data_IF_949688023935
#
_entry.id   IF_949688023935
#
_cell.length_a   1.000
_cell.length_b   1.000
_cell.length_c   1.000
_cell.angle_alpha   90.00
_cell.angle_beta   90.00
_cell.angle_gamma   90.00
#
_symmetry.space_group_name_H-M   'P 1'
#
loop_
_entity.id
_entity.type
_entity.pdbx_description
1 polymer ?
#
# COMPACT_ATOMS: atom_id res chain seq x y z
N UNK A 1 -20.77 19.84 17.59
CA UNK A 1 -19.89 18.88 18.17
C UNK A 1 -19.95 19.05 19.67
N UNK A 2 -20.19 18.13 20.43
CA UNK A 2 -20.35 18.68 22.10
C UNK A 2 -18.80 18.53 22.54
N UNK A 3 -18.26 19.62 23.00
CA UNK A 3 -16.64 19.87 23.12
C UNK A 3 -16.17 19.40 24.02
N UNK A 4 -16.23 18.04 24.08
CA UNK A 4 -16.13 16.82 25.34
C UNK A 4 -14.18 16.76 25.48
N UNK A 5 -13.15 17.78 26.07
CA UNK A 5 -12.23 17.92 26.33
C UNK A 5 -11.87 18.32 26.96
N UNK A 6 -11.19 17.68 28.05
CA UNK A 6 -10.63 17.42 29.38
C UNK A 6 -9.09 18.51 29.10
N UNK A 7 -9.00 19.27 28.03
CA UNK A 7 -7.43 20.31 27.75
C UNK A 7 -7.93 21.98 28.53
N UNK A 8 -7.09 22.11 29.03
CA UNK A 8 -7.01 23.09 29.67
C UNK A 8 -6.62 24.17 28.60
N UNK A 9 -6.34 23.88 27.47
CA UNK A 9 -5.79 25.06 26.39
C UNK A 9 -7.23 24.68 25.45
N UNK A 10 -7.02 25.67 24.95
CA UNK A 10 -8.11 26.23 23.68
C UNK A 10 -7.78 25.20 22.38
N UNK A 11 -8.90 24.71 21.49
CA UNK A 11 -8.12 23.88 20.29
C UNK A 11 -8.02 24.68 18.79
N UNK A 12 -7.37 23.84 17.88
CA UNK A 12 -6.64 24.34 17.02
C UNK A 12 -7.73 24.49 16.30
N UNK A 13 -8.93 24.02 16.10
CA UNK A 13 -9.88 24.19 14.86
C UNK A 13 -10.84 25.99 15.00
N UNK A 14 -11.01 25.75 16.93
CA UNK A 14 -11.56 27.10 17.19
C UNK A 14 -10.40 28.26 16.57
N UNK A 15 -9.36 28.30 16.91
CA UNK A 15 -8.42 29.22 16.68
C UNK A 15 -8.29 29.51 15.28
N UNK A 16 -8.11 28.88 14.30
CA UNK A 16 -8.37 28.61 12.64
C UNK A 16 -9.91 29.57 12.15
N UNK A 17 -10.89 29.22 12.92
CA UNK A 17 -12.03 29.65 12.77
C UNK A 17 -12.10 30.96 13.11
N UNK A 18 -11.53 31.10 13.82
CA UNK A 18 -11.83 32.86 14.54
C UNK A 18 -10.42 33.92 14.00
N UNK A 19 -9.38 32.85 13.01
CA UNK A 19 -8.46 34.36 12.41
C UNK A 19 -9.21 34.59 11.27
N UNK A 20 -10.05 33.49 10.56
CA UNK A 20 -11.11 34.10 9.38
C UNK A 20 -11.79 34.81 9.88
N UNK A 21 -12.13 35.32 10.74
CA UNK A 21 -13.61 36.61 11.04
C UNK A 21 -12.93 38.07 11.37
N UNK A 22 -11.61 38.01 11.57
CA UNK A 22 -10.88 39.31 11.86
C UNK A 22 -11.17 40.68 10.99
N UNK A 23 -10.80 41.52 11.26
CA UNK A 23 -11.09 42.64 10.12
C UNK A 23 -10.29 42.52 9.12
N UNK A 24 -10.55 43.09 7.48
CA UNK A 24 -10.15 42.48 6.56
C UNK A 24 -9.22 44.09 6.46
N UNK A 25 -7.78 43.76 6.54
CA UNK A 25 -6.65 44.59 6.73
C UNK A 25 -5.51 44.56 5.86
N UNK A 26 -4.47 45.01 5.74
CA UNK A 26 -3.18 45.05 5.12
C UNK A 26 -2.36 43.89 5.61
N UNK A 27 -2.81 43.96 7.24
CA UNK A 27 -1.52 43.14 8.19
C UNK A 27 -2.51 41.51 7.89
N UNK A 28 -3.99 41.67 7.98
CA UNK A 28 -4.56 40.39 8.29
C UNK A 28 -4.45 39.88 6.96
N UNK A 29 -4.30 40.54 5.75
CA UNK A 29 -4.09 39.37 4.51
C UNK A 29 -2.59 38.78 4.59
N UNK A 30 -1.53 39.28 5.01
CA UNK A 30 -0.21 39.54 4.96
C UNK A 30 -0.15 37.87 5.02
N UNK A 31 0.65 37.17 4.48
CA UNK A 31 1.53 35.47 4.54
C UNK A 31 1.64 36.06 6.05
N UNK A 32 2.37 35.99 6.71
CA UNK A 32 3.01 36.38 7.93
C UNK A 32 2.12 35.85 8.96
N UNK A 33 0.85 36.72 8.49
CA UNK A 33 -0.10 36.33 9.75
C UNK A 33 -0.73 35.39 10.02
N UNK A 34 -1.07 34.82 8.57
CA UNK A 34 -1.56 33.22 8.92
C UNK A 34 -1.06 32.57 9.85
N UNK A 35 -1.80 31.58 10.75
CA UNK A 35 -1.66 30.49 11.43
C UNK A 35 -0.68 29.40 10.73
N UNK A 36 0.45 29.39 10.86
CA UNK A 36 1.99 28.17 10.73
C UNK A 36 0.78 26.74 10.51
N UNK A 37 0.20 26.37 11.35
CA UNK A 37 -0.63 24.74 10.89
C UNK A 37 -1.73 24.63 10.30
N UNK A 38 -2.02 25.98 9.73
CA UNK A 38 -3.05 26.78 9.02
C UNK A 38 -2.86 27.27 7.39
N UNK A 39 -1.57 27.25 7.32
CA UNK A 39 -0.73 27.98 5.85
C UNK A 39 -0.58 26.94 4.68
N UNK A 40 -1.02 26.89 3.95
CA UNK A 40 -0.42 25.85 3.03
C UNK A 40 1.10 26.32 2.51
N UNK A 41 1.17 27.32 2.04
CA UNK A 41 2.47 27.99 1.55
C UNK A 41 3.54 28.15 2.68
N UNK A 42 3.35 28.11 3.97
CA UNK A 42 4.29 27.90 4.63
C UNK A 42 4.72 26.30 5.02
N UNK A 43 3.67 25.16 4.85
CA UNK A 43 3.50 24.10 4.87
C UNK A 43 4.58 23.47 3.73
N UNK A 44 4.52 23.67 2.69
CA UNK A 44 5.15 23.45 1.17
C UNK A 44 6.43 23.94 1.16
N UNK A 45 7.19 24.66 2.39
CA UNK A 45 8.50 25.14 2.56
C UNK A 45 9.38 24.27 2.92
N UNK A 46 10.80 24.06 1.86
CA UNK A 46 11.69 22.86 2.54
C UNK A 46 12.23 22.70 3.65
N UNK A 47 11.82 23.38 4.43
CA UNK A 47 12.61 23.83 5.62
C UNK A 47 11.37 22.77 6.41
N UNK A 48 10.17 22.44 5.77
CA UNK A 48 8.95 21.69 6.82
C UNK A 48 9.07 20.32 6.07
N UNK A 49 9.80 19.63 5.00
CA UNK A 49 10.04 18.43 4.98
C UNK A 49 9.68 17.41 5.78
N UNK A 50 10.52 17.66 7.26
CA UNK A 50 10.42 16.68 8.69
C UNK A 50 9.48 16.81 8.95
N UNK A 51 8.82 18.00 9.11
CA UNK A 51 7.37 17.72 9.21
C UNK A 51 6.39 17.25 8.72
N UNK A 52 6.21 17.30 7.03
CA UNK A 52 5.48 16.78 6.16
C UNK A 52 5.66 15.19 6.07
N UNK A 53 6.64 14.74 6.13
CA UNK A 53 7.01 13.33 6.23
C UNK A 53 6.15 12.50 7.91
N UNK A 54 6.85 13.57 9.02
CA UNK A 54 6.16 13.30 10.23
C UNK A 54 4.41 12.70 9.55
N UNK A 55 3.82 14.23 9.09
CA UNK A 55 2.25 13.50 9.08
C UNK A 55 2.17 12.91 8.10
N UNK A 56 2.59 12.26 7.02
CA UNK A 56 2.38 11.00 6.11
C UNK A 56 2.88 10.19 6.74
N UNK A 57 3.54 9.78 8.08
CA UNK A 57 4.08 8.76 8.61
C UNK A 57 2.42 8.54 9.72
N UNK A 58 2.04 9.29 10.51
CA UNK A 58 1.40 9.46 11.41
C UNK A 58 -0.10 9.49 10.95
N UNK A 59 -0.86 10.14 10.20
CA UNK A 59 -1.95 10.02 9.25
C UNK A 59 -2.88 8.62 8.94
N UNK A 60 -2.16 7.90 8.29
CA UNK A 60 -2.40 6.46 7.97
C UNK A 60 -2.52 5.74 8.90
N UNK A 61 -1.68 5.57 9.92
CA UNK A 61 -1.09 4.60 10.92
C UNK A 61 -2.35 5.38 12.14
N UNK A 62 -2.64 6.81 12.32
CA UNK A 62 -3.89 6.68 13.04
C UNK A 62 -4.96 6.39 12.60
N UNK A 63 -5.17 6.53 11.61
CA UNK A 63 -6.65 6.12 11.11
C UNK A 63 -6.56 4.92 11.14
N UNK A 64 -5.42 3.68 10.62
CA UNK A 64 -5.60 2.12 10.87
C UNK A 64 -5.70 2.01 11.96
N UNK A 65 -4.88 2.87 12.83
CA UNK A 65 -5.29 2.28 14.66
C UNK A 65 -6.59 2.33 15.02
N UNK A 66 -7.74 3.12 14.33
CA UNK A 66 -8.49 3.81 15.07
C UNK A 66 -9.78 2.88 14.56
N UNK A 67 -9.44 2.22 12.92
CA UNK A 67 -9.85 1.20 12.27
C UNK A 67 -10.08 -0.19 12.54
N UNK A 68 -9.06 -0.47 13.44
CA UNK A 68 -8.76 -1.47 14.41
C UNK A 68 -8.08 -2.48 13.37
N UNK A 69 -7.22 -1.93 12.42
CA UNK A 69 -6.67 -2.88 11.49
C UNK A 69 -5.26 -3.27 11.98
N UNK A 70 -5.07 -4.28 12.42
CA UNK A 70 -3.67 -5.25 12.84
C UNK A 70 -3.02 -5.22 12.40
N UNK A 71 -3.19 -6.45 10.92
CA UNK A 71 -2.52 -6.72 10.31
C UNK A 71 -2.82 -6.60 8.43
N UNK A 72 -2.32 -6.66 7.90
CA UNK A 72 -2.17 -6.45 5.99
C UNK A 72 -1.19 -7.76 5.28
N UNK A 73 -2.53 -7.95 4.15
CA UNK A 73 -1.87 -8.94 3.37
C UNK A 73 -1.83 -7.61 1.89
N UNK A 74 -0.47 -7.94 1.56
CA UNK A 74 0.09 -6.93 0.83
C UNK A 74 0.01 -7.06 -0.95
N UNK A 75 -0.31 -6.99 -1.80
CA UNK A 75 -0.53 -6.88 -3.19
C UNK A 75 -0.15 -5.95 -3.93
N UNK A 76 1.41 -6.41 -4.40
CA UNK A 76 2.35 -5.52 -5.55
C UNK A 76 2.32 -6.55 -6.84
N UNK A 77 1.82 -5.91 -8.76
CA UNK A 77 1.48 -6.05 -9.41
C UNK A 77 1.31 -5.28 -10.35
N UNK A 78 1.44 -5.31 -11.63
CA UNK A 78 1.63 -4.71 -13.05
C UNK A 78 0.16 -3.95 -12.82
N UNK A 79 0.11 -2.55 -12.79
CA UNK A 79 -0.90 -1.30 -12.65
C UNK A 79 -1.17 -1.63 -14.68
N UNK A 80 -0.58 -1.90 -15.31
CA UNK A 80 -1.31 -2.24 -16.46
C UNK A 80 -1.63 -3.59 -17.17
N UNK A 81 -2.31 -4.85 -16.37
CA UNK A 81 -2.47 -5.65 -16.47
C UNK A 81 -4.06 -5.63 -16.78
N UNK A 82 -4.73 -5.74 -18.32
CA UNK A 82 -5.99 -5.32 -18.04
C UNK A 82 -6.80 -6.75 -17.23
N UNK A 83 -8.14 -6.42 -16.81
CA UNK A 83 -9.02 -7.31 -16.50
C UNK A 83 -9.46 -8.24 -17.39
N UNK A 84 -9.75 -9.21 -17.51
CA UNK A 84 -9.92 -10.40 -18.49
C UNK A 84 -11.13 -9.97 -19.57
N UNK A 85 -12.07 -9.45 -19.19
CA UNK A 85 -13.46 -8.74 -20.31
C UNK A 85 -12.51 -7.62 -21.18
N UNK A 86 -11.36 -7.20 -20.81
CA UNK A 86 -10.83 -5.40 -21.75
C UNK A 86 -9.03 -6.27 -22.38
N UNK A 87 -8.87 -7.87 -22.21
CA UNK A 87 -7.89 -8.20 -22.77
C UNK A 87 -7.52 -7.87 -24.01
N UNK A 88 -8.20 -7.59 -24.73
CA UNK A 88 -8.64 -6.89 -26.30
C UNK A 88 -7.51 -5.89 -26.72
N UNK A 89 -7.95 -4.93 -25.30
CA UNK A 89 -7.85 -3.54 -25.26
C UNK A 89 -6.00 -3.58 -24.48
N UNK A 90 -5.50 -4.47 -24.44
CA UNK A 90 -3.82 -4.96 -24.28
C UNK A 90 -2.74 -4.38 -25.28
N UNK A 91 -1.95 -3.57 -24.38
CA UNK A 91 -0.96 -3.24 -25.74
C UNK A 91 -0.30 -4.28 -26.31
N UNK A 92 -0.07 -5.54 -25.86
CA UNK A 92 0.99 -6.69 -26.25
C UNK A 92 0.26 -7.59 -26.25
N UNK A 93 -0.02 -8.96 -27.28
CA UNK A 93 0.04 -10.00 -26.77
C UNK A 93 0.61 -10.91 -25.34
N UNK A 94 1.71 -10.67 -24.98
CA UNK A 94 2.34 -10.84 -23.88
C UNK A 94 1.55 -10.29 -22.54
N UNK A 95 1.26 -9.24 -22.69
CA UNK A 95 0.06 -8.61 -21.57
C UNK A 95 -1.22 -8.83 -21.77
N UNK A 96 -1.85 -9.34 -22.80
CA UNK A 96 -2.75 -9.62 -22.96
C UNK A 96 -2.79 -10.69 -22.17
N UNK A 97 -2.04 -12.06 -22.37
CA UNK A 97 -1.95 -13.28 -21.59
C UNK A 97 -1.71 -13.18 -20.02
N UNK A 98 -0.94 -12.01 -19.53
CA UNK A 98 -1.11 -11.77 -18.16
C UNK A 98 -2.55 -11.14 -17.51
N UNK A 99 -3.35 -11.17 -18.33
CA UNK A 99 -4.94 -10.97 -17.97
C UNK A 99 -5.54 -11.67 -16.54
N UNK A 100 -5.13 -13.19 -16.69
CA UNK A 100 -5.18 -14.30 -16.06
C UNK A 100 -4.89 -13.78 -14.59
N UNK A 101 -3.65 -13.11 -14.17
CA UNK A 101 -3.33 -12.45 -12.85
C UNK A 101 -4.03 -11.68 -12.56
N UNK A 102 -5.07 -10.91 -13.31
CA UNK A 102 -6.33 -10.05 -12.71
C UNK A 102 -7.31 -10.99 -12.11
N UNK A 103 -7.85 -12.02 -12.22
CA UNK A 103 -8.23 -13.21 -12.15
C UNK A 103 -7.92 -13.58 -11.00
N UNK A 104 -6.88 -13.98 -10.75
CA UNK A 104 -6.09 -15.09 -9.42
C UNK A 104 -6.15 -14.06 -8.59
N UNK A 105 -5.58 -12.46 -8.75
CA UNK A 105 -5.02 -11.62 -7.75
C UNK A 105 -6.37 -11.26 -6.98
N UNK A 106 -7.57 -11.12 -7.60
CA UNK A 106 -8.98 -10.63 -7.27
C UNK A 106 -9.79 -12.11 -6.36
N UNK A 107 -9.16 -13.10 -7.01
CA UNK A 107 -9.62 -14.53 -6.32
C UNK A 107 -8.94 -15.05 -4.80
N UNK A 108 -7.37 -14.48 -4.79
CA UNK A 108 -6.82 -14.57 -3.91
C UNK A 108 -7.51 -13.32 -2.91
N UNK A 109 -7.69 -12.55 -2.89
CA UNK A 109 -7.93 -11.34 -2.11
C UNK A 109 -9.05 -11.79 -1.53
N UNK A 110 -10.33 -11.84 -2.36
CA UNK A 110 -11.50 -12.18 -2.06
C UNK A 110 -11.34 -13.57 -0.61
N UNK A 111 -10.50 -14.59 -1.13
CA UNK A 111 -9.90 -16.09 -0.19
C UNK A 111 -9.32 -15.34 1.00
N UNK A 112 -8.70 -14.06 0.86
CA UNK A 112 -7.68 -13.68 2.36
C UNK A 112 -8.40 -12.71 3.17
N UNK A 113 -10.10 -12.41 2.38
CA UNK A 113 -10.86 -11.09 2.73
C UNK A 113 -11.52 -12.34 3.78
N UNK A 114 -12.02 -12.85 3.29
CA UNK A 114 -12.88 -14.04 3.72
C UNK A 114 -12.41 -14.82 4.81
N UNK A 115 -11.15 -15.08 4.96
CA UNK A 115 -10.55 -15.31 5.90
C UNK A 115 -10.10 -13.89 7.13
N UNK A 116 -9.85 -13.15 6.71
CA UNK A 116 -9.77 -11.62 7.78
C UNK A 116 -11.03 -11.88 7.96
N UNK A 117 -12.01 -12.25 7.67
CA UNK A 117 -13.38 -11.77 8.39
C UNK A 117 -13.82 -12.71 10.17
N UNK A 118 -12.80 -13.92 10.22
CA UNK A 118 -12.50 -14.13 11.22
C UNK A 118 -12.41 -13.29 12.65
N UNK A 119 -11.63 -12.51 12.04
CA UNK A 119 -10.99 -11.32 12.82
C UNK A 119 -11.67 -9.79 12.85
N UNK A 120 -12.76 -10.16 12.53
CA UNK A 120 -14.17 -8.85 12.27
C UNK A 120 -13.46 -8.13 11.08
N UNK A 121 -12.41 -8.51 10.12
CA UNK A 121 -11.51 -7.50 9.48
C UNK A 121 -10.55 -6.75 9.74
N UNK A 122 -10.24 -7.14 11.05
CA UNK A 122 -8.72 -7.10 11.53
C UNK A 122 -7.78 -6.93 11.09
N UNK A 123 -7.40 -7.91 11.07
CA UNK A 123 -6.01 -9.08 10.36
C UNK A 123 -6.28 -9.47 9.11
N UNK A 124 -5.02 -9.61 8.44
CA UNK A 124 -5.08 -10.04 6.96
C UNK A 124 -5.76 -8.92 6.12
N UNK A 125 -5.95 -7.67 6.13
CA UNK A 125 -6.52 -6.73 5.64
C UNK A 125 -6.05 -6.22 4.18
N UNK A 126 -6.68 -6.30 3.17
CA UNK A 126 -5.40 -6.29 1.75
C UNK A 126 -5.76 -5.08 1.21
N UNK A 127 -3.82 -4.77 1.20
CA UNK A 127 -3.32 -3.46 1.07
C UNK A 127 -2.74 -3.20 -0.34
N UNK A 128 -3.34 -2.62 -1.33
CA UNK A 128 -2.45 -2.65 -2.23
C UNK A 128 -1.93 -0.86 -2.88
N UNK A 129 -1.03 -0.35 -3.91
CA UNK A 129 -1.32 1.21 -3.92
C UNK A 129 -2.44 1.27 -4.59
N UNK A 130 -3.57 1.31 -4.85
CA UNK A 130 -5.04 1.60 -4.88
C UNK A 130 -4.73 2.42 -6.68
N UNK A 131 -3.86 1.43 -7.50
CA UNK A 131 -4.18 1.88 -8.84
C UNK A 131 -4.69 0.48 -9.50
N UNK A 132 -4.83 0.64 -11.16
CA UNK A 132 -5.72 -0.21 -11.78
C UNK A 132 -4.86 -1.26 -11.76
N UNK A 133 -5.67 -2.33 -12.36
CA UNK A 133 -4.37 -3.36 -12.58
C UNK A 133 -5.23 -4.87 -11.46
N UNK A 134 -3.48 -5.68 -11.00
CA UNK A 134 -3.70 -6.19 -10.23
C UNK A 134 -3.82 -5.47 -8.84
N UNK A 135 -3.44 -3.94 -8.86
CA UNK A 135 -3.76 -3.49 -7.33
C UNK A 135 -5.37 -3.30 -7.58
N UNK A 136 -6.20 -3.08 -8.67
CA UNK A 136 -7.46 -3.11 -8.69
C UNK A 136 -8.25 -4.31 -8.32
N UNK A 137 -7.70 -5.34 -8.98
CA UNK A 137 -8.26 -6.76 -8.72
C UNK A 137 -8.34 -7.26 -7.47
N UNK A 138 -6.98 -6.86 -6.84
CA UNK A 138 -7.13 -7.02 -5.31
C UNK A 138 -7.91 -5.82 -4.15
N UNK A 139 -8.35 -5.00 -3.89
CA UNK A 139 -8.98 -4.30 -3.83
C UNK A 139 -10.47 -4.85 -4.19
N UNK A 140 -11.00 -4.71 -5.23
CA UNK A 140 -12.42 -5.65 -5.68
C UNK A 140 -12.35 -6.97 -4.91
N UNK A 141 -11.87 -7.78 -5.27
CA UNK A 141 -11.52 -9.18 -4.52
C UNK A 141 -12.02 -9.34 -2.80
N UNK A 142 -11.55 -7.76 -1.98
CA UNK A 142 -11.56 -7.40 -1.07
C UNK A 142 -13.14 -7.27 -0.76
N UNK A 143 -13.80 -6.30 -1.92
CA UNK A 143 -15.15 -5.55 -1.96
C UNK A 143 -16.14 -6.67 -2.43
N UNK A 144 -15.88 -7.91 -3.12
CA UNK A 144 -16.70 -8.67 -3.41
C UNK A 144 -16.81 -9.88 -2.25
N UNK A 145 -16.06 -9.92 -1.23
CA UNK A 145 -16.11 -10.71 0.32
C UNK A 145 -16.92 -9.73 1.21
N UNK A 146 -16.87 -8.75 1.12
CA UNK A 146 -17.99 -7.33 1.67
C UNK A 146 -16.91 -7.18 2.64
N UNK A 147 -15.47 -7.03 2.58
CA UNK A 147 -14.82 -6.58 3.51
C UNK A 147 -14.28 -5.62 3.41
N UNK A 148 -13.05 -4.89 3.99
CA UNK A 148 -12.57 -3.35 4.21
C UNK A 148 -10.97 -3.84 3.20
N UNK A 149 -10.55 -2.79 2.31
CA UNK A 149 -9.29 -2.53 1.58
C UNK A 149 -8.74 -1.64 1.52
N UNK A 150 -7.34 -1.35 1.61
CA UNK A 150 -6.15 -0.25 1.55
C UNK A 150 -5.84 0.12 0.61
N UNK A 151 -5.80 1.24 0.01
CA UNK A 151 -5.06 1.77 -0.99
C UNK A 151 -4.41 3.05 -0.47
N UNK A 152 -2.88 2.88 -1.33
CA UNK A 152 -1.53 3.28 -0.65
C UNK A 152 -1.80 4.21 -1.98
N UNK A 153 -2.53 5.19 -2.59
CA UNK A 153 -1.93 6.12 -3.29
C UNK A 153 -0.82 6.89 -3.67
N UNK A 154 0.07 7.25 -4.94
CA UNK A 154 0.96 8.54 -4.84
C UNK A 154 0.65 9.36 -5.68
N UNK A 155 1.21 10.74 -5.46
CA UNK A 155 0.58 11.44 -6.18
C UNK A 155 2.03 11.21 -7.59
N UNK A 156 1.66 11.27 -8.83
CA UNK A 156 2.27 11.26 -10.05
C UNK A 156 2.22 12.51 -11.11
N UNK A 157 3.15 12.80 -12.06
CA UNK A 157 2.85 13.60 -13.01
C UNK A 157 1.79 13.42 -13.84
N UNK A 158 1.29 12.24 -14.07
CA UNK A 158 -0.01 12.11 -14.45
C UNK A 158 -0.87 10.94 -13.61
N UNK A 159 -1.94 11.84 -13.07
CA UNK A 159 -2.77 11.05 -12.16
C UNK A 159 -3.36 10.09 -12.35
N UNK A 160 -3.67 8.84 -11.66
CA UNK A 160 -4.38 7.74 -11.49
C UNK A 160 -5.48 7.86 -10.91
N UNK A 161 -6.54 8.01 -10.55
CA UNK A 161 -7.64 8.49 -9.73
C UNK A 161 -7.79 7.05 -9.01
N UNK A 162 -7.66 7.11 -7.53
CA UNK A 162 -7.82 6.03 -6.96
C UNK A 162 -8.77 4.89 -7.91
N UNK A 163 -8.70 3.41 -7.63
CA UNK A 163 -9.89 2.52 -8.30
C UNK A 163 -11.37 2.46 -7.27
N UNK A 164 -12.09 2.54 -7.66
CA UNK A 164 -13.19 2.88 -6.68
C UNK A 164 -13.49 0.91 -5.65
N UNK A 165 -12.90 0.21 -5.84
CA UNK A 165 -12.85 -0.54 -5.05
C UNK A 165 -12.31 -0.53 -3.38
N UNK A 166 -11.18 0.34 -3.52
CA UNK A 166 -10.68 0.93 -2.20
C UNK A 166 -11.60 1.32 -1.29
N UNK A 167 -11.69 0.86 -0.27
CA UNK A 167 -12.87 1.29 1.18
C UNK A 167 -12.29 3.00 1.13
N UNK A 168 -13.49 3.98 1.15
CA UNK A 168 -13.33 5.23 0.89
C UNK A 168 -12.09 6.45 2.25
N UNK A 169 -12.63 5.42 3.38
CA UNK A 169 -11.78 5.56 4.56
C UNK A 169 -10.47 5.20 4.71
N UNK A 170 -9.66 4.43 4.05
CA UNK A 170 -8.53 4.00 3.83
C UNK A 170 -7.72 4.24 2.64
N UNK A 171 -7.95 5.70 1.85
CA UNK A 171 -8.02 5.34 0.44
C UNK A 171 -6.16 6.70 1.15
N UNK A 172 -5.75 6.82 1.05
CA UNK A 172 -4.64 7.36 1.66
C UNK A 172 -3.53 7.84 0.23
N UNK A 173 -3.43 9.30 0.21
CA UNK A 173 -2.76 9.36 -1.44
C UNK A 173 -1.73 10.16 -0.40
N UNK A 174 -0.06 9.37 -0.58
CA UNK A 174 1.37 9.77 -0.53
C UNK A 174 1.39 10.62 -1.41
N UNK A 175 2.70 11.13 -0.78
CA UNK A 175 3.53 12.14 -1.76
C UNK A 175 4.88 11.83 -1.48
N UNK A 176 5.59 11.02 -0.78
CA UNK A 176 6.85 10.86 -0.62
C UNK A 176 6.62 8.79 -0.48
N UNK A 177 7.43 8.63 -1.16
CA UNK A 177 7.93 7.00 -1.68
C UNK A 177 7.94 6.64 -0.69
N UNK A 178 9.16 6.98 0.13
CA UNK A 178 9.51 5.83 1.47
C UNK A 178 8.80 6.02 2.28
N UNK A 179 7.70 6.57 2.60
CA UNK A 179 7.15 6.29 3.56
C UNK A 179 5.84 6.03 3.22
N UNK A 180 5.41 5.90 1.70
CA UNK A 180 4.62 5.33 1.51
C UNK A 180 5.09 3.30 1.60
N UNK A 181 6.20 3.22 1.00
CA UNK A 181 6.35 1.73 1.21
C UNK A 181 6.65 1.25 2.78
N UNK A 182 6.97 2.29 3.87
CA UNK A 182 7.13 1.72 4.99
C UNK A 182 5.57 1.55 5.66
N UNK A 183 4.96 1.70 5.14
CA UNK A 183 3.28 1.42 5.11
C UNK A 183 2.80 0.37 4.64
N UNK A 184 3.22 -0.28 3.68
CA UNK A 184 3.11 -1.39 2.86
C UNK A 184 3.70 -2.56 4.25
N UNK A 185 4.67 -2.19 4.59
CA UNK A 185 5.49 -3.51 5.05
C UNK A 185 5.40 -3.26 6.97
N UNK A 186 4.86 -2.38 7.52
CA UNK A 186 4.76 -2.02 8.89
C UNK A 186 3.53 -2.86 9.47
N UNK A 187 2.70 -3.40 8.66
CA UNK A 187 1.68 -4.08 9.02
C UNK A 187 1.25 -5.43 8.65
N UNK A 188 2.03 -5.59 7.74
CA UNK A 188 2.38 -6.60 6.32
C UNK A 188 2.40 -8.74 7.26
N UNK A 189 1.58 -9.08 6.76
CA UNK A 189 1.73 -10.63 7.38
C UNK A 189 1.71 -11.67 6.45
N UNK A 190 1.60 -11.26 5.46
CA UNK A 190 1.39 -11.85 3.91
C UNK A 190 2.07 -10.41 2.99
N UNK A 191 3.24 -11.02 1.83
CA UNK A 191 3.71 -9.81 0.90
C UNK A 191 3.18 -11.10 -0.54
N UNK A 192 2.47 -10.84 -1.27
CA UNK A 192 2.59 -11.03 -2.17
C UNK A 192 2.23 -10.35 -3.76
N UNK A 193 3.44 -10.98 -4.34
CA UNK A 193 4.05 -9.93 -5.75
C UNK A 193 3.59 -10.74 -6.76
N UNK A 194 2.40 -10.19 -7.99
CA UNK A 194 2.53 -10.51 -9.38
C UNK A 194 3.02 -10.35 -9.80
N UNK A 195 2.97 -10.64 -11.71
CA UNK A 195 4.08 -9.96 -12.29
C UNK A 195 3.38 -8.69 -12.26
N UNK A 196 4.71 -7.38 -12.74
CA UNK A 196 5.27 -6.37 -13.01
C UNK A 196 5.82 -5.61 -13.70
N UNK A 197 5.86 -4.09 -13.37
CA UNK A 197 7.14 -3.60 -14.05
C UNK A 197 8.14 -3.19 -12.92
N UNK A 198 8.87 -1.79 -13.19
CA UNK A 198 9.85 -1.57 -12.45
C UNK A 198 9.11 -1.28 -10.20
N UNK A 199 7.95 -0.53 -10.71
CA UNK A 199 7.34 -0.54 -9.08
C UNK A 199 7.35 -1.46 -8.57
N UNK A 200 6.75 -2.81 -9.38
CA UNK A 200 6.93 -3.90 -8.56
C UNK A 200 8.43 -4.88 -7.91
N UNK A 201 8.97 -4.71 -8.76
CA UNK A 201 10.07 -4.74 -8.77
C UNK A 201 10.83 -4.44 -7.80
N UNK A 202 10.47 -2.59 -7.89
CA UNK A 202 11.47 -1.74 -6.35
C UNK A 202 10.73 -2.21 -5.16
N UNK A 203 9.65 -2.62 -4.92
CA UNK A 203 9.05 -2.57 -3.83
C UNK A 203 9.16 -4.15 -3.07
N UNK A 204 9.63 -5.32 -4.31
CA UNK A 204 9.95 -6.90 -4.18
C UNK A 204 11.21 -6.57 -3.45
N UNK A 205 11.91 -6.47 -4.25
CA UNK A 205 14.17 -6.18 -3.86
C UNK A 205 14.00 -5.23 -2.66
N UNK A 206 13.30 -4.57 -2.39
CA UNK A 206 12.94 -3.72 -0.98
C UNK A 206 12.95 -4.61 0.57
N UNK A 207 11.33 -5.40 -0.14
CA UNK A 207 10.77 -5.96 1.17
C UNK A 207 11.95 -7.24 1.65
N UNK A 208 12.41 -7.66 0.23
CA UNK A 208 13.39 -8.92 0.44
C UNK A 208 14.83 -8.51 1.13
N UNK A 209 15.34 -7.43 0.79
CA UNK A 209 16.37 -6.86 1.26
C UNK A 209 16.27 -6.67 3.02
N UNK A 210 15.00 -6.15 3.30
CA UNK A 210 15.01 -5.93 4.86
C UNK A 210 14.23 -6.98 5.32
N UNK A 211 14.10 -7.89 4.77
CA UNK A 211 13.43 -9.56 5.69
C UNK A 211 15.33 -10.05 5.44
N UNK A 212 16.16 -10.14 4.24
CA UNK A 212 17.32 -10.72 4.33
C UNK A 212 18.14 -9.72 5.29
N UNK A 213 18.58 -8.58 5.55
CA UNK A 213 19.09 -7.78 7.21
C UNK A 213 18.20 -7.77 8.39
N UNK A 214 16.96 -8.75 8.69
CA UNK A 214 16.91 -9.14 10.01
C UNK A 214 16.10 -7.20 10.15
N UNK A 215 15.91 -6.58 9.52
CA UNK A 215 15.59 -5.52 9.81
C UNK A 215 13.82 -5.28 9.50
N UNK A 216 12.94 -6.19 9.16
CA UNK A 216 11.66 -6.79 9.30
C UNK A 216 12.03 -8.49 9.99
N UNK A 217 10.78 -8.80 10.48
CA UNK A 217 10.74 -10.22 10.53
C UNK A 217 10.08 -10.76 8.86
N UNK A 218 10.51 -12.25 9.03
CA UNK A 218 10.21 -12.77 8.14
C UNK A 218 8.79 -13.32 8.03
N UNK A 219 7.86 -13.10 6.83
CA UNK A 219 6.69 -13.05 6.63
C UNK A 219 6.73 -13.93 5.27
N UNK A 220 5.17 -14.51 5.10
CA UNK A 220 4.99 -15.01 3.87
C UNK A 220 5.13 -14.39 2.35
N UNK A 221 6.32 -14.93 1.70
CA UNK A 221 6.94 -14.09 0.51
C UNK A 221 6.13 -14.54 -0.82
N UNK A 222 5.69 -14.41 -1.37
CA UNK A 222 4.96 -15.21 -2.37
C UNK A 222 5.05 -14.67 -3.73
N UNK A 223 5.68 -15.02 -4.87
CA UNK A 223 5.61 -14.64 -6.44
C UNK A 223 4.65 -15.47 -7.01
N UNK A 224 3.77 -14.42 -7.60
CA UNK A 224 2.42 -15.38 -8.38
C UNK A 224 3.46 -15.35 -9.69
N UNK A 225 3.24 -16.77 -10.59
CA UNK A 225 3.73 -17.08 -11.99
C UNK A 225 5.24 -17.42 -11.89
N UNK A 226 5.52 -18.34 -11.50
CA UNK A 226 6.81 -18.97 -11.72
C UNK A 226 7.59 -18.67 -12.97
N UNK A 227 7.10 -18.97 -14.39
CA UNK A 227 7.64 -18.62 -15.67
C UNK A 227 7.87 -17.24 -15.63
N UNK A 228 7.06 -16.35 -15.54
CA UNK A 228 7.42 -15.12 -15.81
C UNK A 228 8.88 -14.46 -14.47
N UNK A 229 8.82 -14.78 -13.77
CA UNK A 229 10.17 -14.60 -12.97
C UNK A 229 10.90 -14.68 -13.49
N UNK A 230 11.22 -16.34 -13.08
CA UNK A 230 12.57 -16.60 -13.89
C UNK A 230 12.82 -16.50 -15.51
N UNK A 231 12.11 -16.00 -16.31
CA UNK A 231 12.78 -15.28 -17.71
C UNK A 231 13.10 -13.70 -17.34
N UNK A 232 12.88 -13.03 -16.09
CA UNK A 232 13.23 -11.66 -16.02
C UNK A 232 14.30 -11.99 -15.03
N UNK A 233 14.64 -13.02 -13.94
CA UNK A 233 15.95 -12.65 -12.91
C UNK A 233 16.24 -13.94 -12.94
N UNK A 234 17.64 -14.12 -13.11
CA UNK A 234 18.07 -15.81 -12.55
C UNK A 234 18.68 -15.94 -11.41
N UNK A 235 17.76 -15.83 -10.31
CA UNK A 235 17.96 -16.25 -8.43
C UNK A 235 19.28 -17.42 -8.56
N UNK A 236 19.38 -18.09 -9.27
CA UNK A 236 20.86 -19.08 -8.66
C UNK A 236 22.01 -18.29 -8.91
N UNK A 237 21.88 -18.01 -10.58
CA UNK A 237 23.21 -16.98 -10.87
C UNK A 237 23.79 -15.64 -10.03
N UNK A 238 22.33 -14.98 -8.96
CA UNK A 238 22.87 -13.90 -7.90
C UNK A 238 23.67 -14.90 -6.96
N UNK A 239 23.03 -16.24 -6.47
CA UNK A 239 23.75 -17.04 -5.58
C UNK A 239 25.12 -17.83 -5.80
N UNK A 240 25.40 -18.08 -6.93
CA UNK A 240 26.46 -18.31 -7.70
C UNK A 240 27.43 -17.45 -7.77
N UNK A 241 27.14 -16.22 -8.03
CA UNK A 241 27.75 -15.07 -7.59
C UNK A 241 28.15 -14.50 -6.69
N UNK A 242 27.95 -15.39 -5.68
CA UNK A 242 28.10 -14.57 -4.54
C UNK A 242 27.28 -13.27 -3.87
N UNK A 243 26.32 -13.19 -4.33
CA UNK A 243 25.92 -11.16 -4.02
C UNK A 243 24.44 -12.08 -3.29
N UNK A 244 24.16 -12.83 -3.22
CA UNK A 244 23.26 -13.46 -1.97
C UNK A 244 23.80 -14.48 -1.82
N UNK A 245 23.18 -14.74 -0.46
CA UNK A 245 23.16 -16.83 0.05
C UNK A 245 23.05 -17.31 -0.67
N UNK A 246 22.85 -18.78 -0.39
CA UNK A 246 21.92 -19.76 -1.35
C UNK A 246 20.75 -19.98 -0.08
N UNK A 247 20.76 -19.74 1.04
CA UNK A 247 19.38 -19.65 1.81
C UNK A 247 18.36 -18.56 1.78
N UNK A 248 19.43 -17.31 1.12
CA UNK A 248 18.06 -16.20 0.38
C UNK A 248 17.28 -16.61 -0.61
N UNK A 249 17.57 -18.03 -1.54
CA UNK A 249 16.40 -18.30 -2.01
C UNK A 249 14.96 -18.49 -1.21
N UNK A 250 15.34 -19.18 -0.03
CA UNK A 250 14.24 -19.90 0.93
C UNK A 250 13.69 -18.62 1.50
N UNK A 251 13.59 -17.23 0.82
CA UNK A 251 12.97 -16.07 1.46
C UNK A 251 11.41 -15.81 0.92
N UNK A 252 11.45 -16.43 -0.57
CA UNK A 252 9.88 -16.51 -1.30
C UNK A 252 9.85 -17.91 -1.59
N UNK A 253 8.52 -18.12 -2.31
CA UNK A 253 8.02 -19.23 -2.63
C UNK A 253 7.23 -18.63 -4.17
N UNK A 254 7.43 -19.47 -5.05
CA UNK A 254 6.25 -19.90 -6.10
C UNK A 254 5.21 -20.16 -5.68
N UNK A 255 4.23 -19.67 -6.44
CA UNK A 255 2.38 -19.78 -6.81
C UNK A 255 1.86 -19.65 -7.56
N UNK A 256 1.36 -20.55 -8.13
CA UNK A 256 0.28 -20.25 -9.86
C UNK A 256 -1.02 -19.78 -9.37
N UNK A 257 -1.53 -20.28 -8.25
CA UNK A 257 -2.91 -20.17 -7.60
C UNK A 257 -3.25 -19.52 -6.44
N UNK A 258 -4.46 -18.68 -6.10
CA UNK A 258 -4.80 -18.40 -5.03
C UNK A 258 -4.93 -18.98 -4.14
N UNK A 259 -5.58 -20.53 -4.31
CA UNK A 259 -5.34 -21.87 -3.10
C UNK A 259 -4.32 -21.68 -2.83
N UNK A 260 -3.05 -22.20 -4.07
CA UNK A 260 -1.61 -22.17 -2.95
C UNK A 260 -1.14 -21.38 -2.61
N UNK A 261 -1.55 -20.22 -2.50
CA UNK A 261 -0.89 -19.09 -1.73
C UNK A 261 -1.51 -18.90 -0.61
N UNK A 262 -2.90 -18.93 -0.42
CA UNK A 262 -3.66 -19.64 1.15
C UNK A 262 -2.98 -20.49 2.15
N UNK A 263 -2.50 -21.65 1.56
CA UNK A 263 -2.03 -23.05 1.39
C UNK A 263 -0.61 -22.86 2.14
N UNK A 264 0.14 -21.57 1.18
CA UNK A 264 1.61 -21.28 1.72
C UNK A 264 1.61 -20.30 3.08
N UNK A 265 0.83 -19.78 3.45
CA UNK A 265 0.80 -18.71 4.10
C UNK A 265 0.18 -19.05 5.38
N UNK A 266 -0.36 -20.58 5.21
CA UNK A 266 -1.05 -21.15 6.47
C UNK A 266 0.14 -21.93 6.74
N UNK A 267 1.19 -22.66 6.10
CA UNK A 267 1.56 -23.50 6.33
C UNK A 267 3.53 -22.93 6.32
N UNK A 268 3.29 -21.64 6.57
CA UNK A 268 4.53 -21.03 6.57
C UNK A 268 5.05 -20.77 7.88
N UNK A 269 6.23 -21.28 7.91
CA UNK A 269 7.37 -21.48 9.31
C UNK A 269 7.16 -20.41 10.30
N UNK A 270 6.48 -20.53 11.08
CA UNK A 270 6.80 -19.61 12.24
C UNK A 270 7.69 -18.78 12.85
N UNK A 271 8.23 -18.25 12.83
CA UNK A 271 9.77 -17.43 13.23
C UNK A 271 9.53 -16.79 14.81
#
# INVERSE_FOLDING_TARGET
MKDDRLSQFRDAHSDRSTAEQVPDTAQTRAPAYRLAFADPDFMCRDELRPVRLQLELLKPEMILNERGIESTVVLFGGARIPEPANRASARTKTLADLSHYYDEARKFARLITEKSMASYGREYVVATGGGPGVMEAGNRGAADAGGSSIGLNIVLPHEQAPNEYVTPGLCFNFHYFAIRKMHFLMRAKAICVFPGGFGTLDEMFEALTLIQTDRMNKVPFLLFGEKFWRSIINWEALSEAGTISAEDLELFRFVETAEQAIEAIDTWPAT
#
